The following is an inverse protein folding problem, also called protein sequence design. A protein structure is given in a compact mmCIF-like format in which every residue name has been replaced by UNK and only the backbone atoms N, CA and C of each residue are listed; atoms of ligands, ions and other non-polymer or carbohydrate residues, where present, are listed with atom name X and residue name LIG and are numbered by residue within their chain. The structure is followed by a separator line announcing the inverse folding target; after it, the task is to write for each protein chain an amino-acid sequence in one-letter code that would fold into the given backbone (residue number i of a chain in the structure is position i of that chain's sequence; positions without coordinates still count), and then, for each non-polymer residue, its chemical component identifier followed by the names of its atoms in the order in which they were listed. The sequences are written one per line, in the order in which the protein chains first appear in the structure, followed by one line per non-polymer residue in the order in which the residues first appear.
data_IF_893006209125
#
_entry.id   IF_893006209125
#
_cell.length_a   1.000
_cell.length_b   1.000
_cell.length_c   1.000
_cell.angle_alpha   90.00
_cell.angle_beta   90.00
_cell.angle_gamma   90.00
#
_symmetry.space_group_name_H-M   'P 1'
#
loop_
_entity.id
_entity.type
_entity.pdbx_description
1 polymer ?
#
# COMPACT_ATOMS: atom_id res chain seq x y z
N UNK A 1 -1.58 -4.53 -30.85
CA UNK A 1 -1.06 -5.30 -30.07
C UNK A 1 0.31 -5.37 -29.26
N UNK A 2 1.71 -4.76 -30.07
CA UNK A 2 2.74 -4.57 -29.74
C UNK A 2 2.55 -3.50 -28.80
N UNK A 3 2.35 -2.00 -29.50
CA UNK A 3 2.03 -1.10 -28.45
C UNK A 3 1.44 -1.11 -27.59
N UNK A 4 0.23 -1.46 -27.28
CA UNK A 4 -0.32 -2.07 -25.78
C UNK A 4 0.42 -2.81 -24.93
N UNK A 5 0.76 -3.96 -25.22
CA UNK A 5 2.30 -4.33 -24.17
C UNK A 5 2.70 -3.57 -23.85
N UNK A 6 3.62 -2.63 -24.29
CA UNK A 6 4.50 -1.69 -23.91
C UNK A 6 4.24 -0.81 -23.05
N UNK A 7 2.92 -0.01 -23.51
CA UNK A 7 2.40 0.83 -22.85
C UNK A 7 1.90 0.31 -21.12
N UNK A 8 1.20 -0.88 -21.23
CA UNK A 8 0.86 -1.53 -20.21
C UNK A 8 2.01 -1.76 -19.46
N UNK A 9 3.25 -2.52 -19.92
CA UNK A 9 4.41 -2.59 -18.88
C UNK A 9 4.90 -1.53 -18.67
N UNK A 10 5.08 -0.05 -19.57
CA UNK A 10 5.34 0.98 -18.68
C UNK A 10 4.58 1.42 -17.49
N UNK A 11 3.30 1.48 -17.78
CA UNK A 11 2.23 2.11 -16.60
C UNK A 11 2.55 0.48 -15.67
N UNK A 12 2.44 -0.27 -15.66
CA UNK A 12 2.75 -1.14 -14.33
C UNK A 12 4.10 -1.14 -13.72
N UNK A 13 5.21 -0.66 -14.28
CA UNK A 13 6.64 -0.81 -14.06
C UNK A 13 6.78 0.67 -12.86
N UNK A 14 6.44 1.33 -13.84
CA UNK A 14 6.46 2.85 -13.42
C UNK A 14 5.62 3.02 -11.56
N UNK A 15 4.18 2.42 -11.88
CA UNK A 15 2.95 2.94 -11.05
C UNK A 15 3.68 2.03 -9.85
N UNK A 16 4.47 1.01 -10.52
CA UNK A 16 4.61 -0.28 -9.08
C UNK A 16 5.89 0.48 -8.07
N UNK A 17 7.32 0.88 -9.46
CA UNK A 17 8.39 1.82 -8.38
C UNK A 17 7.32 2.91 -7.53
N UNK A 18 6.97 3.80 -8.03
CA UNK A 18 6.20 4.83 -7.24
C UNK A 18 5.69 3.87 -6.11
N UNK A 19 4.47 3.57 -6.16
CA UNK A 19 3.84 2.59 -5.51
C UNK A 19 4.36 2.08 -4.14
N UNK A 20 5.44 1.20 -4.70
CA UNK A 20 5.91 0.37 -3.68
C UNK A 20 7.18 0.85 -2.85
N UNK A 21 7.61 1.69 -3.32
CA UNK A 21 8.74 3.22 -3.26
C UNK A 21 8.24 3.62 -2.20
N UNK A 22 7.29 4.31 -2.47
CA UNK A 22 6.46 5.04 -1.53
C UNK A 22 6.19 4.75 -0.30
N UNK A 23 5.45 3.57 -0.14
CA UNK A 23 5.04 2.51 0.88
C UNK A 23 6.35 2.29 1.65
N UNK A 24 7.40 1.83 0.92
CA UNK A 24 8.83 1.86 2.06
C UNK A 24 9.06 3.12 2.40
N UNK A 25 9.19 4.09 1.62
CA UNK A 25 9.79 5.20 2.32
C UNK A 25 8.45 5.68 3.42
N UNK A 26 7.46 5.88 3.16
CA UNK A 26 6.14 6.17 4.26
C UNK A 26 6.61 5.25 5.25
N UNK A 27 6.78 4.23 5.28
CA UNK A 27 6.60 3.03 6.64
C UNK A 27 7.58 2.89 7.51
N UNK A 28 9.32 3.22 6.95
CA UNK A 28 10.43 2.78 6.98
C UNK A 28 10.90 4.01 7.77
N UNK A 29 10.68 5.33 6.95
CA UNK A 29 11.61 6.69 7.13
C UNK A 29 10.25 7.89 7.94
N UNK A 30 9.34 7.75 7.17
CA UNK A 30 8.60 8.75 7.30
C UNK A 30 7.45 8.90 8.33
N UNK A 31 6.89 8.03 8.60
CA UNK A 31 6.06 7.75 10.14
C UNK A 31 7.01 7.93 11.03
N UNK A 32 8.44 6.87 11.07
CA UNK A 32 9.08 7.32 12.39
C UNK A 32 9.33 8.47 12.65
N UNK A 33 9.83 9.49 11.82
CA UNK A 33 10.20 10.57 12.06
C UNK A 33 8.90 11.42 12.44
N UNK A 34 7.84 11.06 11.53
CA UNK A 34 6.81 12.08 12.26
C UNK A 34 6.21 11.88 14.29
N UNK A 35 6.32 10.45 14.12
CA UNK A 35 6.14 10.06 15.14
C UNK A 35 6.89 10.43 16.74
N UNK A 36 8.12 10.95 15.60
CA UNK A 36 9.25 11.67 17.09
C UNK A 36 8.99 13.31 16.83
N UNK A 37 8.45 13.53 16.24
CA UNK A 37 8.15 14.84 15.56
C UNK A 37 6.61 16.20 16.64
N UNK A 38 6.08 15.76 17.15
CA UNK A 38 5.04 16.36 17.78
C UNK A 38 4.34 17.10 17.32
N UNK A 39 4.52 18.27 17.17
CA UNK A 39 3.39 19.30 16.43
C UNK A 39 3.90 19.59 15.32
N UNK A 40 5.17 19.45 15.20
CA UNK A 40 5.55 20.03 13.17
C UNK A 40 4.94 18.50 12.37
N UNK A 41 4.60 17.05 12.98
CA UNK A 41 4.03 15.96 12.29
C UNK A 41 3.03 16.72 11.60
N UNK A 42 1.98 17.49 12.13
CA UNK A 42 0.78 17.85 11.54
C UNK A 42 0.85 18.69 10.46
N UNK A 43 2.02 19.54 9.99
CA UNK A 43 2.07 20.60 9.13
C UNK A 43 2.60 20.02 7.99
N UNK A 44 3.40 18.42 8.28
CA UNK A 44 4.14 17.78 7.30
C UNK A 44 2.87 16.51 6.62
N UNK A 45 1.73 16.18 7.63
CA UNK A 45 0.67 16.08 6.85
C UNK A 45 -0.49 16.73 6.04
N UNK A 46 -0.56 18.12 6.53
CA UNK A 46 -1.62 19.31 5.90
C UNK A 46 -0.40 19.43 4.59
N UNK A 47 0.44 19.22 4.39
CA UNK A 47 1.55 18.91 3.11
C UNK A 47 0.94 18.10 2.64
N UNK A 48 1.24 16.97 2.74
CA UNK A 48 0.97 16.37 1.64
C UNK A 48 -0.41 15.81 1.39
N UNK A 49 -1.57 16.24 2.54
CA UNK A 49 -2.91 15.71 1.45
C UNK A 49 -3.08 17.34 1.34
N UNK A 50 -2.82 18.63 0.83
CA UNK A 50 -2.52 19.31 0.13
C UNK A 50 -2.02 18.90 -1.75
N UNK A 51 -1.37 17.94 -1.46
CA UNK A 51 -0.67 17.88 -2.53
C UNK A 51 -1.10 16.46 -3.23
N UNK A 52 -2.45 16.25 -2.49
CA UNK A 52 -3.29 14.64 -2.74
C UNK A 52 -2.65 13.35 -2.81
N UNK A 53 -1.22 13.11 -1.62
CA UNK A 53 -0.69 12.17 -1.89
C UNK A 53 -1.61 10.98 -1.62
N UNK A 54 -2.53 10.90 -0.22
CA UNK A 54 -3.43 10.28 -0.08
C UNK A 54 -4.51 9.66 -0.99
N UNK A 55 -4.75 10.48 -1.87
CA UNK A 55 -5.43 10.17 -3.16
C UNK A 55 -4.60 9.53 -4.20
N UNK A 56 -3.55 10.01 -4.97
CA UNK A 56 -2.69 9.23 -6.29
C UNK A 56 -2.47 8.32 -6.04
N UNK A 57 -1.68 8.33 -4.15
CA UNK A 57 -0.69 6.85 -4.45
C UNK A 57 -2.11 6.12 -4.39
N UNK A 58 -3.27 5.57 -3.89
CA UNK A 58 -3.92 4.46 -4.03
C UNK A 58 -4.50 4.20 -5.38
N UNK A 59 -4.27 5.58 -6.14
CA UNK A 59 -4.67 5.56 -7.70
C UNK A 59 -3.70 4.76 -8.60
N UNK A 60 -2.54 5.17 -7.96
CA UNK A 60 -1.57 4.87 -8.82
C UNK A 60 -1.43 2.86 -8.60
N UNK A 61 -2.16 2.52 -7.04
CA UNK A 61 -1.67 1.28 -6.92
C UNK A 61 -2.68 0.47 -7.91
N UNK A 62 -3.74 1.02 -7.48
CA UNK A 62 -4.79 0.18 -8.61
C UNK A 62 -4.78 0.45 -10.32
N UNK A 63 -4.15 1.54 -10.56
CA UNK A 63 -4.19 1.35 -12.33
C UNK A 63 -2.55 0.39 -12.28
N UNK A 64 -1.62 0.17 -11.47
CA UNK A 64 -0.70 -0.74 -11.38
C UNK A 64 -1.39 -1.99 -11.65
N UNK A 65 -1.84 -2.30 -10.44
CA UNK A 65 -3.15 -3.34 -10.70
C UNK A 65 -3.64 -4.25 -11.99
N UNK A 66 -4.35 -2.93 -12.91
CA UNK A 66 -5.60 -3.50 -13.42
C UNK A 66 -4.54 -3.12 -14.68
N UNK A 67 -3.62 -2.63 -14.87
CA UNK A 67 -2.81 -2.78 -15.64
C UNK A 67 -1.28 -4.29 -15.93
N UNK A 68 -1.46 -4.54 -14.91
CA UNK A 68 -1.16 -6.17 -14.54
C UNK A 68 -1.59 -7.09 -14.75
N UNK A 69 -3.15 -6.99 -14.27
CA UNK A 69 -4.13 -8.32 -15.01
C UNK A 69 -4.37 -8.13 -16.36
N UNK A 70 -4.43 -6.89 -16.71
CA UNK A 70 -4.31 -6.67 -18.48
C UNK A 70 -3.10 -7.18 -19.20
N UNK A 71 -1.58 -7.36 -18.38
CA UNK A 71 -0.47 -7.96 -19.24
C UNK A 71 -0.86 -9.61 -18.92
N UNK A 72 -0.90 -10.32 -17.65
CA UNK A 72 -1.72 -11.25 -17.68
C UNK A 72 -2.04 -11.91 -18.20
N UNK A 73 -3.32 -11.21 -18.69
CA UNK A 73 -4.05 -11.83 -19.44
C UNK A 73 -4.08 -11.83 -20.75
N UNK A 74 -3.26 -10.78 -21.17
CA UNK A 74 -2.27 -10.90 -22.57
C UNK A 74 -1.16 -11.71 -22.98
N UNK A 75 -0.59 -12.37 -22.00
CA UNK A 75 0.89 -13.40 -22.01
C UNK A 75 0.41 -14.73 -21.44
N UNK A 76 -0.96 -14.96 -21.00
CA UNK A 76 -1.37 -16.01 -20.59
C UNK A 76 -2.33 -17.08 -21.45
N UNK A 77 -2.68 -16.29 -22.87
CA UNK A 77 -3.71 -16.61 -23.74
C UNK A 77 -5.00 -16.66 -22.82
N UNK A 78 -5.35 -15.49 -21.92
CA UNK A 78 -7.02 -15.67 -21.35
C UNK A 78 -6.51 -16.15 -20.54
N UNK A 79 -5.85 -16.35 -19.53
CA UNK A 79 -5.49 -16.96 -18.58
C UNK A 79 -5.44 -18.38 -18.52
N UNK A 80 -4.87 -18.97 -19.49
CA UNK A 80 -4.44 -20.49 -19.77
C UNK A 80 -4.13 -21.15 -18.27
N UNK A 81 -4.57 -22.20 -18.24
CA UNK A 81 -4.08 -23.20 -16.56
C UNK A 81 -3.08 -23.67 -17.05
N UNK A 82 -2.01 -23.60 -18.89
CA UNK A 82 -1.07 -23.95 -18.81
C UNK A 82 0.21 -22.99 -18.21
N UNK A 83 -0.22 -21.81 -18.69
CA UNK A 83 0.24 -20.45 -18.15
C UNK A 83 0.79 -20.27 -16.86
N UNK A 84 -0.13 -20.79 -15.97
CA UNK A 84 -0.20 -20.72 -14.43
C UNK A 84 0.54 -22.17 -13.84
N UNK A 85 0.39 -22.94 -14.91
CA UNK A 85 1.25 -24.80 -14.34
C UNK A 85 2.62 -23.89 -14.57
N UNK A 86 3.57 -23.53 -14.99
CA UNK A 86 4.44 -23.05 -15.47
C UNK A 86 5.05 -21.99 -14.41
N UNK A 87 6.26 -22.34 -14.17
CA UNK A 87 7.21 -21.82 -12.57
C UNK A 87 6.87 -20.34 -12.68
N UNK A 88 7.25 -19.86 -14.28
CA UNK A 88 7.49 -18.31 -14.04
C UNK A 88 5.78 -17.73 -14.16
N UNK A 89 5.14 -18.61 -14.84
CA UNK A 89 3.08 -18.15 -14.74
C UNK A 89 3.00 -18.02 -13.31
N UNK A 90 3.09 -19.33 -12.74
CA UNK A 90 3.02 -19.14 -11.21
C UNK A 90 3.48 -18.21 -10.52
N UNK A 91 4.70 -17.98 -10.13
CA UNK A 91 5.31 -16.67 -9.59
C UNK A 91 4.58 -15.45 -9.87
N UNK A 92 4.53 -15.24 -11.06
CA UNK A 92 3.83 -13.81 -11.53
C UNK A 92 2.41 -14.00 -11.08
N UNK A 93 1.32 -14.68 -11.09
CA UNK A 93 0.48 -15.23 -10.38
C UNK A 93 0.13 -14.68 -8.54
N UNK A 94 1.16 -15.37 -8.09
CA UNK A 94 1.12 -15.51 -6.47
C UNK A 94 1.77 -13.85 -5.98
N UNK A 95 2.59 -13.61 -7.09
CA UNK A 95 2.92 -11.72 -6.87
C UNK A 95 1.82 -10.98 -6.86
N UNK A 96 1.34 -11.41 -7.71
CA UNK A 96 0.14 -10.45 -8.43
C UNK A 96 -1.02 -10.49 -7.20
N UNK A 97 -1.03 -11.80 -6.46
CA UNK A 97 -1.93 -11.75 -5.89
C UNK A 97 -1.49 -11.12 -4.13
N UNK A 98 -0.38 -11.32 -3.97
CA UNK A 98 0.39 -10.65 -2.70
C UNK A 98 0.07 -8.92 -2.86
N UNK A 99 0.38 -8.43 -3.98
CA UNK A 99 0.46 -7.13 -4.08
C UNK A 99 -1.12 -6.63 -3.75
N UNK A 100 -1.85 -7.87 -4.28
CA UNK A 100 -3.15 -7.43 -4.47
C UNK A 100 -3.90 -7.04 -2.75
N UNK A 101 -3.37 -8.47 -2.46
CA UNK A 101 -4.15 -8.54 -0.92
C UNK A 101 -3.41 -7.34 -0.18
N UNK A 102 -2.08 -6.94 -0.38
CA UNK A 102 -1.59 -5.87 0.65
C UNK A 102 -2.07 -4.69 0.19
N UNK A 103 -3.01 -4.42 -1.58
CA UNK A 103 -3.37 -3.20 -1.91
C UNK A 103 -4.97 -3.11 -0.90
N UNK A 104 -5.47 -4.08 -0.73
CA UNK A 104 -6.82 -4.47 -0.17
C UNK A 104 -6.88 -4.21 1.53
N UNK A 105 -5.44 -4.47 2.30
CA UNK A 105 -5.50 -4.58 3.57
C UNK A 105 -5.30 -2.96 3.92
N UNK A 106 -4.61 -2.69 3.30
CA UNK A 106 -4.19 -0.85 3.41
C UNK A 106 -5.42 -0.10 3.65
N UNK A 107 -6.15 -0.74 2.05
CA UNK A 107 -7.90 0.39 2.14
C UNK A 107 -8.75 0.31 3.38
N UNK A 108 -8.42 -1.14 3.73
CA UNK A 108 -9.54 -1.62 4.53
C UNK A 108 -9.20 -1.43 6.30
N UNK A 109 -7.85 -1.59 6.43
CA UNK A 109 -7.14 -1.65 7.96
C UNK A 109 -6.58 -0.59 8.21
N UNK A 110 -5.37 -0.45 7.78
CA UNK A 110 -4.22 0.50 6.91
C UNK A 110 -5.07 2.12 7.74
N UNK A 111 -5.84 2.59 6.54
CA UNK A 111 -6.39 3.31 6.28
C UNK A 111 -7.50 3.84 7.17
N UNK A 112 -8.67 3.13 7.48
CA UNK A 112 -9.41 3.55 8.55
C UNK A 112 -8.74 3.48 10.00
N UNK A 113 -7.80 2.57 10.45
CA UNK A 113 -7.15 3.34 11.67
C UNK A 113 -6.51 4.36 11.95
N UNK A 114 -5.89 4.79 10.69
CA UNK A 114 -5.58 5.68 10.47
C UNK A 114 -5.92 7.28 10.72
N UNK A 115 -6.92 7.11 10.29
CA UNK A 115 -8.12 7.67 9.95
C UNK A 115 -8.76 8.47 11.41
N UNK A 116 -9.38 7.39 11.86
CA UNK A 116 -10.16 6.99 13.27
C UNK A 116 -8.98 7.52 14.05
N UNK A 117 -7.32 7.13 14.05
CA UNK A 117 -6.71 7.75 14.97
C UNK A 117 -6.45 9.46 15.12
N UNK A 118 -6.08 9.76 13.86
CA UNK A 118 -6.09 11.07 13.98
C UNK A 118 -7.56 11.76 14.46
N UNK A 119 -8.49 11.38 14.14
CA UNK A 119 -9.84 12.09 14.69
C UNK A 119 -9.43 12.05 16.22
N UNK A 120 -9.35 10.87 16.75
CA UNK A 120 -9.57 10.68 18.35
C UNK A 120 -8.41 11.30 18.75
N UNK A 121 -7.40 11.94 18.34
CA UNK A 121 -6.41 12.42 18.72
C UNK A 121 -5.99 14.05 18.32
N UNK A 122 -7.48 14.29 18.15
CA UNK A 122 -7.90 15.73 17.92
C UNK A 122 -8.88 15.87 19.20
N UNK A 123 -9.66 15.12 19.57
CA UNK A 123 -10.62 15.40 20.55
C UNK A 123 -9.60 15.07 22.15
N UNK A 124 -8.74 14.82 22.14
CA UNK A 124 -8.26 14.52 23.37
C UNK A 124 -7.59 15.52 24.14
N UNK A 125 -7.51 16.93 23.15
CA UNK A 125 -7.42 18.72 23.96
C UNK A 125 -8.47 18.94 24.43
N UNK A 126 -9.67 18.41 24.32
CA UNK A 126 -11.16 18.75 24.54
C UNK A 126 -11.83 17.86 25.58
N UNK A 127 -10.83 17.07 26.33
CA UNK A 127 -12.00 15.79 26.77
C UNK A 127 -11.25 16.33 28.66
N UNK A 128 -12.22 15.86 29.48
CA UNK A 128 -12.05 15.47 30.65
C UNK A 128 -10.69 14.43 30.82
N UNK A 129 -10.70 14.09 32.49
CA UNK A 129 -9.56 12.96 32.56
C UNK A 129 -10.27 11.90 32.50
N UNK A 130 -11.59 11.58 32.67
CA UNK A 130 -11.74 10.22 32.57
C UNK A 130 -11.94 9.99 31.52
N UNK A 131 -12.61 10.82 30.78
CA UNK A 131 -12.88 10.68 29.05
C UNK A 131 -10.85 10.69 28.26
N UNK A 132 -10.52 11.53 28.78
CA UNK A 132 -8.92 11.62 28.26
C UNK A 132 -8.50 9.82 28.38
N UNK A 133 -8.08 9.50 29.34
CA UNK A 133 -8.09 7.82 29.83
C UNK A 133 -8.46 6.70 28.50
N UNK A 134 -9.70 7.09 28.34
CA UNK A 134 -10.11 6.35 27.33
C UNK A 134 -10.14 6.11 26.08
N UNK A 135 -9.99 7.77 25.92
CA UNK A 135 -9.62 8.05 24.41
C UNK A 135 -8.21 7.74 23.75
N UNK A 136 -6.92 7.81 25.16
CA UNK A 136 -5.96 7.52 24.91
C UNK A 136 -5.59 5.84 24.79
N UNK A 137 -6.72 5.61 25.48
CA UNK A 137 -6.41 3.39 25.57
C UNK A 137 -7.38 3.19 24.00
N UNK A 138 -8.00 4.11 23.44
CA UNK A 138 -8.57 3.33 22.30
C UNK A 138 -7.61 3.77 20.90
N UNK A 139 -7.04 5.36 21.03
CA UNK A 139 -5.57 5.60 20.11
C UNK A 139 -4.94 4.38 20.42
N UNK A 140 -4.27 4.06 21.44
CA UNK A 140 -3.40 3.10 21.13
C UNK A 140 -3.76 1.64 20.82
N UNK A 141 -5.00 1.50 20.63
CA UNK A 141 -5.57 -0.04 20.05
C UNK A 141 -5.77 0.39 18.57
N UNK A 142 -5.84 1.64 18.07
CA UNK A 142 -5.88 1.58 16.56
C UNK A 142 -4.44 1.97 16.03
N UNK A 143 -3.54 2.46 16.79
CA UNK A 143 -2.18 2.54 16.42
C UNK A 143 -1.63 1.78 16.18
N UNK A 144 -1.77 0.31 17.30
CA UNK A 144 -1.23 -0.86 17.33
C UNK A 144 -1.80 -1.48 15.82
N UNK A 145 -3.03 -1.65 15.54
CA UNK A 145 -3.85 -2.23 14.80
C UNK A 145 -3.24 -1.96 13.35
N UNK A 146 -3.22 -0.02 13.02
CA UNK A 146 -2.28 0.31 12.25
C UNK A 146 -0.64 -0.30 11.66
N UNK A 147 -0.60 -0.30 12.37
CA UNK A 147 0.85 -0.82 12.73
C UNK A 147 1.65 -1.93 12.06
N UNK A 148 0.76 -2.93 12.67
CA UNK A 148 0.74 -4.61 12.75
C UNK A 148 0.06 -4.51 10.83
N UNK A 149 -0.44 -3.88 10.67
CA UNK A 149 -1.24 -3.93 9.02
C UNK A 149 0.39 -3.25 7.92
N UNK A 150 0.50 -2.15 8.43
CA UNK A 150 1.55 -1.65 7.81
C UNK A 150 2.78 -2.39 7.35
N UNK A 151 3.28 -3.07 8.59
CA UNK A 151 3.96 -3.98 8.43
C UNK A 151 3.65 -5.50 7.22
N UNK A 152 2.53 -5.69 7.59
CA UNK A 152 2.48 -6.89 7.08
C UNK A 152 2.01 -6.24 5.25
N UNK A 153 0.97 -5.41 5.23
CA UNK A 153 1.02 -4.65 3.90
C UNK A 153 2.64 -4.56 3.01
N UNK A 154 3.68 -4.47 3.97
CA UNK A 154 5.26 -3.60 3.50
C UNK A 154 5.67 -5.37 3.08
N UNK A 155 5.67 -6.06 3.97
CA UNK A 155 6.22 -7.69 3.51
C UNK A 155 5.59 -8.05 2.41
N UNK A 156 4.13 -8.08 2.25
CA UNK A 156 3.60 -8.82 0.90
C UNK A 156 4.10 -7.39 -0.37
N UNK A 157 4.04 -6.54 -0.80
CA UNK A 157 4.81 -5.74 -1.18
C UNK A 157 5.96 -6.17 -1.71
N UNK A 158 6.70 -5.96 -0.68
CA UNK A 158 8.41 -6.72 -1.03
C UNK A 158 8.30 -7.77 -1.71
N UNK A 159 7.58 -8.86 -1.39
CA UNK A 159 7.90 -10.18 -1.55
C UNK A 159 6.85 -10.10 -2.75
N UNK A 160 5.73 -9.22 -3.32
CA UNK A 160 5.84 -9.80 -4.38
C UNK A 160 6.30 -8.85 -5.29
N UNK A 161 6.99 -7.34 -5.06
CA UNK A 161 8.30 -6.69 -6.50
C UNK A 161 9.38 -8.27 -6.54
N UNK A 162 9.74 -8.13 -5.68
CA UNK A 162 11.09 -9.43 -5.44
C UNK A 162 10.54 -10.51 -6.58
N UNK A 163 9.30 -10.93 -6.25
CA UNK A 163 8.55 -11.99 -6.95
C UNK A 163 8.51 -11.86 -8.53
N UNK A 164 8.12 -10.87 -8.80
CA UNK A 164 8.29 -10.07 -10.06
C UNK A 164 9.31 -9.38 -10.82
N UNK A 165 10.26 -9.36 -9.95
CA UNK A 165 11.58 -9.32 -10.89
C UNK A 165 12.40 -10.37 -11.14
N UNK A 166 11.64 -11.50 -10.71
CA UNK A 166 12.64 -12.59 -10.90
C UNK A 166 11.61 -13.87 -11.30
N UNK A 167 10.56 -13.88 -11.79
CA UNK A 167 9.37 -14.42 -11.93
C UNK A 167 9.72 -14.73 -13.90
N UNK A 168 10.33 -13.77 -14.58
CA UNK A 168 10.90 -14.90 -15.64
C UNK A 168 11.66 -15.48 -15.72
N UNK A 169 12.99 -16.06 -14.53
CA UNK A 169 14.32 -16.36 -14.54
C UNK A 169 13.84 -17.70 -13.97
N UNK A 170 12.76 -18.06 -13.41
CA UNK A 170 12.10 -19.38 -13.12
C UNK A 170 11.31 -20.22 -13.70
#
# INVERSE_FOLDING_TARGET
MQAELLVLRLVHVLGGIFWVGSGLFTTLFLVPVLASSGATAGQVMAGLQQRRLFSVLPTVAFLTILSGLRLMWLTSAGFSAAYFAAPSGLTYAVSGLAATVAFVLALLVVRPAAVRSASLAASLAAADETRRAELTAELGSLRRRGAIGSTVVIVLLVLGAAGMAVARYV
#
